data_IF_619085015721
#
_entry.id   IF_619085015721
#
_cell.length_a   1.000
_cell.length_b   1.000
_cell.length_c   1.000
_cell.angle_alpha   90.00
_cell.angle_beta   90.00
_cell.angle_gamma   90.00
#
_symmetry.space_group_name_H-M   'P 1'
#
loop_
_entity.id
_entity.type
_entity.pdbx_description
1 polymer ?
#
# COMPACT_ATOMS: atom_id res chain seq x y z
N UNK A 1 -3.42 15.06 -13.26
CA UNK A 1 -2.37 13.79 -14.01
C UNK A 1 -1.79 12.98 -12.71
N UNK A 2 -1.93 11.73 -12.79
CA UNK A 2 -1.18 10.77 -12.21
C UNK A 2 -0.01 11.10 -12.24
N UNK A 3 0.65 11.59 -11.25
CA UNK A 3 2.45 11.39 -11.14
C UNK A 3 2.60 10.86 -10.06
N UNK A 4 2.33 9.33 -10.85
CA UNK A 4 3.08 8.36 -10.30
C UNK A 4 4.94 8.20 -11.12
N UNK A 5 5.82 8.63 -10.77
CA UNK A 5 6.91 8.56 -11.52
C UNK A 5 7.69 7.06 -11.59
N UNK A 6 6.44 6.06 -11.59
CA UNK A 6 7.45 5.05 -11.69
C UNK A 6 7.37 4.21 -13.07
N UNK A 7 8.54 3.82 -13.23
CA UNK A 7 8.57 3.13 -14.47
C UNK A 7 7.22 2.27 -14.61
N UNK A 8 7.07 1.96 -16.27
CA UNK A 8 5.59 0.67 -16.91
C UNK A 8 5.81 -0.38 -16.49
N UNK A 9 6.79 -0.92 -16.04
CA UNK A 9 6.76 -2.28 -15.49
C UNK A 9 6.21 -2.67 -14.51
N UNK A 10 5.80 -1.48 -13.40
CA UNK A 10 5.34 -1.51 -12.19
C UNK A 10 3.90 -1.53 -12.47
N UNK A 11 3.16 -0.89 -13.73
CA UNK A 11 1.41 -0.74 -14.00
C UNK A 11 0.97 -2.19 -13.32
N UNK A 12 1.00 -3.28 -13.50
CA UNK A 12 0.88 -4.56 -13.20
C UNK A 12 0.46 -4.17 -11.45
N UNK A 13 1.39 -4.13 -10.44
CA UNK A 13 1.65 -3.73 -9.17
C UNK A 13 0.84 -1.99 -8.92
N UNK A 14 0.03 -1.89 -9.91
CA UNK A 14 -0.30 -0.53 -9.35
C UNK A 14 -2.13 -0.78 -9.63
N UNK A 15 -2.47 -1.45 -10.55
CA UNK A 15 -3.80 -2.55 -10.82
C UNK A 15 -3.78 -3.03 -9.41
N UNK A 16 -2.75 -4.13 -8.96
CA UNK A 16 -2.67 -5.04 -8.03
C UNK A 16 -3.66 -4.03 -6.89
N UNK A 17 -2.46 -3.45 -6.69
CA UNK A 17 -2.82 -2.16 -5.41
C UNK A 17 -4.19 -1.49 -5.51
N UNK A 18 -4.49 -1.02 -6.51
CA UNK A 18 -5.93 -0.37 -6.90
C UNK A 18 -7.29 -1.41 -6.51
N UNK A 19 -6.70 -2.22 -7.33
CA UNK A 19 -7.88 -3.64 -6.55
C UNK A 19 -7.94 -3.83 -5.40
N UNK A 20 -7.00 -4.08 -4.26
CA UNK A 20 -6.90 -3.86 -3.45
C UNK A 20 -6.91 -3.17 -2.27
N UNK A 21 -7.45 -1.41 -2.78
CA UNK A 21 -7.57 -0.48 -2.35
C UNK A 21 -9.32 -0.55 -2.30
N UNK A 22 -9.71 -0.44 -3.49
CA UNK A 22 -11.63 -0.88 -4.04
C UNK A 22 -12.00 -1.76 -2.68
N UNK A 23 -11.66 -3.00 -2.92
CA UNK A 23 -11.97 -4.36 -2.16
C UNK A 23 -12.20 -4.38 -0.47
N UNK A 24 -11.45 -3.02 0.09
CA UNK A 24 -11.15 -2.57 1.27
C UNK A 24 -11.75 -0.93 1.62
N UNK A 25 -12.32 -0.46 0.21
CA UNK A 25 -13.15 0.91 0.47
C UNK A 25 -14.16 0.58 0.91
N UNK A 26 -15.23 1.58 1.53
CA UNK A 26 -16.48 1.73 1.65
C UNK A 26 -17.17 1.95 0.54
N UNK A 27 -18.08 1.08 0.10
CA UNK A 27 -18.46 1.48 -1.29
C UNK A 27 -20.39 1.91 -0.49
N UNK A 28 -20.91 2.69 -1.17
CA UNK A 28 -22.20 3.30 -1.11
C UNK A 28 -23.07 2.51 -1.75
N UNK A 29 -23.14 1.78 -2.56
CA UNK A 29 -23.92 0.71 -3.26
C UNK A 29 -24.18 -0.67 -1.89
N UNK A 30 -23.38 -0.57 -1.18
CA UNK A 30 -23.51 -1.52 0.05
C UNK A 30 -24.48 -1.46 1.03
N UNK A 31 -24.57 -2.43 1.52
CA UNK A 31 -25.53 -2.19 2.79
C UNK A 31 -24.63 -1.95 4.28
N UNK A 32 -25.04 -0.69 5.12
CA UNK A 32 -24.41 -0.07 5.81
C UNK A 32 -22.91 0.35 5.10
N UNK A 33 -22.80 1.19 4.21
CA UNK A 33 -21.65 1.04 3.43
C UNK A 33 -20.59 0.49 4.14
N UNK A 34 -20.57 -0.62 4.02
CA UNK A 34 -19.76 -2.15 4.00
C UNK A 34 -18.74 -2.29 2.82
N UNK A 35 -17.46 -2.32 3.60
CA UNK A 35 -16.67 -2.68 2.25
C UNK A 35 -16.85 -4.33 1.66
N UNK A 36 -16.49 -4.28 0.39
CA UNK A 36 -16.69 -5.71 -0.60
C UNK A 36 -15.97 -6.91 0.19
N UNK A 37 -14.74 -6.50 0.93
CA UNK A 37 -14.11 -7.60 1.90
C UNK A 37 -14.67 -7.83 3.09
N UNK A 38 -15.67 -6.91 3.72
CA UNK A 38 -16.45 -6.99 5.14
C UNK A 38 -17.78 -7.48 4.43
N UNK A 39 -18.23 -7.95 3.56
CA UNK A 39 -19.44 -8.40 2.91
C UNK A 39 -18.68 -10.04 3.05
N UNK A 40 -17.92 -9.95 2.08
CA UNK A 40 -17.89 -11.47 1.97
C UNK A 40 -17.05 -12.46 3.11
N UNK A 41 -16.08 -11.33 3.86
CA UNK A 41 -15.81 -11.81 5.25
C UNK A 41 -16.55 -12.05 6.71
N UNK A 42 -17.91 -10.96 6.57
CA UNK A 42 -17.78 -10.37 7.57
C UNK A 42 -16.94 -9.76 8.55
N UNK A 43 -15.81 -9.55 8.39
CA UNK A 43 -14.81 -9.18 9.01
C UNK A 43 -14.51 -7.80 8.55
N UNK A 44 -14.41 -5.84 9.03
CA UNK A 44 -14.08 -4.62 8.61
C UNK A 44 -12.60 -5.17 8.90
N UNK A 45 -11.93 -4.43 7.24
CA UNK A 45 -10.76 -4.53 6.49
C UNK A 45 -10.24 -3.40 7.52
N UNK A 46 -9.03 -3.83 7.64
CA UNK A 46 -7.76 -2.44 8.56
C UNK A 46 -7.31 -2.13 7.65
N UNK A 47 -7.98 -0.59 8.07
CA UNK A 47 -7.19 0.32 6.56
C UNK A 47 -6.13 1.52 6.78
N UNK A 48 -5.71 1.08 8.06
CA UNK A 48 -4.04 1.78 8.93
C UNK A 48 -3.11 1.29 7.32
N UNK A 49 -3.16 0.31 6.94
CA UNK A 49 -2.29 -0.30 6.01
C UNK A 49 -2.55 0.21 3.96
N UNK A 50 -3.47 0.95 4.01
CA UNK A 50 -3.60 1.66 3.00
C UNK A 50 -2.77 3.46 2.99
N UNK A 51 -1.64 3.24 1.37
CA UNK A 51 -0.71 4.36 1.31
C UNK A 51 -0.93 4.85 0.08
N UNK A 52 -0.65 5.86 -0.16
CA UNK A 52 -0.57 6.44 -1.98
C UNK A 52 0.59 5.59 -2.35
N UNK A 53 0.01 5.01 -3.30
CA UNK A 53 0.97 4.03 -4.37
C UNK A 53 1.95 5.48 -4.86
N UNK A 54 2.76 4.33 -5.47
CA UNK A 54 4.35 5.31 -5.29
C UNK A 54 4.77 6.75 -4.80
N UNK A 55 4.15 6.38 -3.26
CA UNK A 55 4.92 7.27 -2.47
C UNK A 55 6.22 6.92 -1.56
N UNK A 56 6.93 7.94 -1.24
CA UNK A 56 8.19 7.60 -1.00
C UNK A 56 7.94 7.35 0.81
N UNK A 57 9.11 6.31 1.22
CA UNK A 57 9.30 6.05 2.49
C UNK A 57 10.80 6.02 2.65
N UNK A 58 10.76 5.66 4.24
CA UNK A 58 12.12 5.48 4.85
C UNK A 58 12.24 4.34 5.54
N UNK A 59 13.01 3.79 4.89
CA UNK A 59 13.60 2.49 5.31
C UNK A 59 15.17 2.72 6.48
N UNK A 60 14.98 2.07 7.92
CA UNK A 60 15.70 2.04 8.80
C UNK A 60 17.06 0.83 8.11
N UNK A 61 18.13 1.23 8.45
CA UNK A 61 19.27 0.40 7.82
C UNK A 61 20.13 0.16 9.30
N UNK A 62 19.96 -1.16 9.47
CA UNK A 62 20.82 -1.41 10.61
C UNK A 62 22.34 -0.87 10.20
N UNK A 63 23.12 -0.10 10.94
CA UNK A 63 24.81 0.52 10.53
C UNK A 63 25.48 -0.97 11.33
N UNK A 64 24.77 -1.79 12.13
CA UNK A 64 26.16 -2.72 12.45
C UNK A 64 27.22 -1.91 13.27
N UNK A 65 28.98 -2.52 13.06
CA UNK A 65 29.43 -1.35 14.23
C UNK A 65 29.95 -0.39 13.59
N UNK A 66 29.23 -0.19 12.40
CA UNK A 66 30.10 1.64 11.90
C UNK A 66 29.11 2.52 12.00
N UNK A 67 29.13 3.23 13.43
CA UNK A 67 28.02 4.20 13.87
C UNK A 67 28.16 5.26 12.37
N UNK A 68 28.51 5.77 11.63
CA UNK A 68 28.76 6.55 10.54
C UNK A 68 28.00 6.28 9.30
N UNK A 69 27.62 5.05 9.30
CA UNK A 69 26.95 4.55 8.25
C UNK A 69 25.46 5.09 7.95
N UNK A 70 25.15 5.62 6.60
CA UNK A 70 23.99 5.59 6.41
C UNK A 70 22.93 4.90 6.46
N UNK A 71 21.55 5.37 7.73
CA UNK A 71 21.07 4.78 8.76
C UNK A 71 19.41 4.66 7.74
N UNK A 72 19.30 5.39 7.04
CA UNK A 72 17.92 5.41 5.78
C UNK A 72 18.01 5.33 4.68
N UNK A 73 17.48 4.22 4.39
CA UNK A 73 17.34 4.35 2.50
C UNK A 73 15.72 4.59 2.50
N UNK A 74 15.75 5.43 0.98
CA UNK A 74 14.45 6.04 0.74
C UNK A 74 13.99 4.74 -0.09
N UNK A 75 13.06 3.98 -0.15
CA UNK A 75 11.97 3.03 -0.85
C UNK A 75 10.68 4.15 -1.64
N UNK A 76 10.05 3.00 -2.48
CA UNK A 76 8.89 3.81 -2.68
C UNK A 76 8.23 2.31 -2.84
N UNK A 77 6.97 2.76 -2.33
CA UNK A 77 5.76 1.86 -2.02
C UNK A 77 5.07 1.34 -3.36
N UNK A 78 5.38 -0.14 -3.84
CA UNK A 78 4.83 -0.50 -4.66
C UNK A 78 3.86 -1.24 -4.65
N UNK A 79 3.43 -1.84 -3.16
CA UNK A 79 2.57 -3.12 -3.06
C UNK A 79 2.29 -3.03 -1.98
N UNK A 80 1.13 -4.19 -1.45
CA UNK A 80 1.34 -4.85 -0.35
C UNK A 80 1.73 -6.55 -0.38
N UNK A 81 2.28 -6.99 0.54
CA UNK A 81 2.51 -8.27 1.09
C UNK A 81 1.81 -8.55 2.15
N UNK A 82 0.47 -9.23 1.61
CA UNK A 82 0.23 -9.73 2.87
C UNK A 82 0.59 -11.64 2.98
N UNK A 83 0.21 -11.40 4.23
CA UNK A 83 0.47 -12.94 4.85
C UNK A 83 -0.29 -13.72 5.13
#
# INVERSE_FOLDING_TARGET
MFACVLPRNFWGDAVLYAVYVIRRSLSRENEKRASLLEILTGVAPDLRKIVVFGSHFHVYCDPGKDSLQQRSQIGTIIGIAEK
#
